data_IF_111896409876
#
_entry.id   IF_111896409876
#
_cell.length_a   1.000
_cell.length_b   1.000
_cell.length_c   1.000
_cell.angle_alpha   90.00
_cell.angle_beta   90.00
_cell.angle_gamma   90.00
#
_symmetry.space_group_name_H-M   'P 1'
#
loop_
_entity.id
_entity.type
_entity.pdbx_description
1 polymer ?
#
# COMPACT_ATOMS: atom_id res chain seq x y z
N UNK A 1 8.54 13.11 -36.90
CA UNK A 1 7.30 13.34 -35.87
C UNK A 1 8.35 12.88 -34.39
N UNK A 2 8.51 13.36 -33.67
CA UNK A 2 9.19 13.12 -31.75
C UNK A 2 8.22 12.32 -30.61
N UNK A 3 8.27 11.24 -30.72
CA UNK A 3 7.19 10.42 -30.22
C UNK A 3 7.97 11.38 -28.59
N UNK A 4 7.42 12.18 -27.79
CA UNK A 4 7.78 12.42 -26.52
C UNK A 4 7.33 11.19 -25.83
N UNK A 5 8.31 10.35 -24.96
CA UNK A 5 8.31 9.26 -24.09
C UNK A 5 7.00 10.12 -22.89
N UNK A 6 5.68 9.53 -22.54
CA UNK A 6 4.96 10.10 -22.07
C UNK A 6 4.98 9.03 -21.15
N UNK A 7 6.04 9.09 -20.42
CA UNK A 7 6.73 8.16 -18.91
C UNK A 7 5.33 8.94 -18.21
N UNK A 8 4.35 7.86 -17.47
CA UNK A 8 3.96 8.45 -16.76
C UNK A 8 4.68 8.55 -15.09
N UNK A 9 4.67 10.38 -15.09
CA UNK A 9 4.86 11.26 -14.01
C UNK A 9 5.35 10.22 -12.42
N UNK A 10 6.05 10.51 -11.76
CA UNK A 10 6.05 9.20 -10.92
C UNK A 10 4.80 9.50 -9.63
N UNK A 11 4.23 10.67 -9.46
CA UNK A 11 2.89 11.32 -8.85
C UNK A 11 1.67 10.18 -9.86
N UNK A 12 1.72 9.96 -10.92
CA UNK A 12 0.61 9.36 -11.25
C UNK A 12 0.70 7.90 -11.58
N UNK A 13 2.30 7.28 -11.48
CA UNK A 13 2.29 5.79 -10.85
C UNK A 13 2.02 5.26 -9.77
N UNK A 14 2.53 6.33 -8.48
CA UNK A 14 2.12 5.94 -7.28
C UNK A 14 1.03 6.78 -6.40
N UNK A 15 -0.23 6.80 -7.00
CA UNK A 15 -1.19 7.70 -6.52
C UNK A 15 -1.14 7.68 -5.11
N UNK A 16 -0.85 7.11 -3.95
CA UNK A 16 -0.95 7.09 -2.30
C UNK A 16 0.61 7.03 -1.77
N UNK A 17 1.35 8.36 -1.32
CA UNK A 17 2.32 7.74 -0.60
C UNK A 17 2.22 8.07 0.68
N UNK A 18 3.08 8.03 1.51
CA UNK A 18 2.87 8.50 3.18
C UNK A 18 4.27 8.06 3.78
N UNK A 19 4.62 9.19 4.40
CA UNK A 19 5.75 8.99 5.70
C UNK A 19 5.29 8.15 6.43
N UNK A 20 6.07 7.13 6.88
CA UNK A 20 6.00 6.23 8.12
C UNK A 20 6.07 6.48 9.10
N UNK A 21 5.47 6.13 10.27
CA UNK A 21 5.09 6.46 11.36
C UNK A 21 6.13 5.00 11.96
N UNK A 22 6.41 5.46 13.32
CA UNK A 22 6.85 4.60 14.32
C UNK A 22 6.14 3.08 14.90
N UNK A 23 4.42 3.33 14.38
CA UNK A 23 3.41 2.45 14.08
C UNK A 23 3.51 1.58 13.74
N UNK A 24 4.13 2.25 12.27
CA UNK A 24 3.59 1.61 10.70
C UNK A 24 4.89 0.47 10.57
N UNK A 25 6.26 1.30 11.36
CA UNK A 25 7.13 -0.01 11.70
C UNK A 25 7.28 -0.71 12.40
N UNK A 26 6.12 -0.88 13.43
CA UNK A 26 6.58 -1.95 14.54
C UNK A 26 6.30 -3.40 14.21
N UNK A 27 7.41 -4.75 14.90
CA UNK A 27 7.12 -5.99 14.80
C UNK A 27 5.91 -6.47 15.70
N UNK A 28 5.54 -5.81 16.91
CA UNK A 28 4.75 -6.19 17.81
C UNK A 28 3.54 -5.98 17.86
N UNK A 29 3.25 -4.78 16.62
CA UNK A 29 1.95 -4.99 16.52
C UNK A 29 1.83 -4.31 15.05
N UNK A 30 2.44 -5.27 13.90
CA UNK A 30 2.57 -5.19 12.50
C UNK A 30 1.49 -5.06 11.66
N UNK A 31 1.18 -3.68 11.37
CA UNK A 31 0.44 -3.19 10.66
C UNK A 31 0.53 -1.79 10.02
N UNK A 32 0.14 -1.42 8.71
CA UNK A 32 0.81 -0.24 8.11
C UNK A 32 -1.22 0.46 7.53
N UNK A 33 -0.92 1.64 8.53
CA UNK A 33 -2.30 2.59 8.20
C UNK A 33 -2.44 3.61 7.29
N UNK A 34 -3.09 3.50 6.42
CA UNK A 34 -3.37 4.38 5.58
C UNK A 34 -4.72 5.65 5.97
N UNK A 35 -4.60 6.57 5.60
CA UNK A 35 -5.51 7.67 5.97
C UNK A 35 -6.61 7.31 4.51
N UNK A 36 -8.08 7.40 5.44
CA UNK A 36 -9.28 6.97 4.26
C UNK A 36 -9.19 7.60 3.19
N UNK A 37 -9.09 8.98 3.14
CA UNK A 37 -9.82 9.69 1.33
C UNK A 37 -8.50 8.91 0.06
N UNK A 38 -7.33 9.33 0.62
CA UNK A 38 -6.70 9.02 -0.61
C UNK A 38 -6.33 6.89 -0.82
N UNK A 39 -6.77 6.42 0.26
CA UNK A 39 -6.61 5.03 0.11
C UNK A 39 -7.89 4.46 -0.68
N UNK A 40 -9.00 5.23 -0.55
CA UNK A 40 -10.80 4.99 -0.62
C UNK A 40 -10.63 5.18 -2.12
N UNK A 41 -10.04 6.60 -2.55
CA UNK A 41 -10.62 7.34 -3.49
C UNK A 41 -9.55 6.37 -5.09
N UNK A 42 -8.39 6.21 -4.09
CA UNK A 42 -7.05 5.59 -5.21
C UNK A 42 -6.83 4.12 -5.78
N UNK A 43 -7.16 3.62 -4.04
CA UNK A 43 -7.06 1.87 -4.13
C UNK A 43 -8.35 1.28 -4.05
N UNK A 44 -9.29 1.28 -3.28
CA UNK A 44 -10.44 0.65 -3.33
C UNK A 44 -11.64 1.02 -4.16
N UNK A 45 -11.14 2.31 -4.77
CA UNK A 45 -12.05 2.77 -5.83
C UNK A 45 -11.43 1.97 -7.23
N UNK A 46 -10.79 1.77 -7.26
CA UNK A 46 -9.78 0.85 -8.76
C UNK A 46 -10.99 -0.95 -8.34
N UNK A 47 -10.60 -1.38 -7.34
CA UNK A 47 -11.20 -2.67 -6.69
C UNK A 47 -12.64 -2.92 -7.60
N UNK A 48 -12.90 -4.31 -7.76
CA UNK A 48 -14.19 -4.67 -8.34
C UNK A 48 -15.28 -4.36 -7.12
N UNK A 49 -16.22 -4.41 -7.82
CA UNK A 49 -17.85 -4.49 -6.68
C UNK A 49 -18.29 -5.48 -5.53
N UNK A 50 -17.25 -6.75 -5.80
CA UNK A 50 -16.99 -7.51 -4.31
C UNK A 50 -16.33 -7.13 -3.57
N UNK A 51 -15.31 -6.85 -3.98
CA UNK A 51 -13.97 -6.76 -2.96
C UNK A 51 -14.31 -5.43 -2.39
N UNK A 52 -14.96 -4.00 -3.11
CA UNK A 52 -15.61 -2.89 -2.27
C UNK A 52 -16.87 -3.42 -1.36
N UNK A 53 -17.67 -4.16 -1.81
CA UNK A 53 -18.99 -4.85 -1.16
C UNK A 53 -18.40 -5.59 0.38
N UNK A 54 -17.20 -6.22 0.24
CA UNK A 54 -16.46 -6.81 2.04
C UNK A 54 -15.71 -6.01 2.44
N UNK A 55 -15.52 -4.99 2.07
CA UNK A 55 -14.44 -3.70 2.46
C UNK A 55 -16.00 -2.72 3.42
N UNK A 56 -17.50 -2.99 2.94
CA UNK A 56 -18.17 -2.06 3.57
C UNK A 56 -19.08 -3.07 4.42
N UNK A 57 -18.99 -4.25 4.03
CA UNK A 57 -19.74 -4.85 5.23
C UNK A 57 -19.01 -5.79 6.28
N UNK A 58 -19.25 -6.02 6.97
CA UNK A 58 -19.51 -7.02 8.60
C UNK A 58 -18.30 -8.13 7.80
N UNK A 59 -17.28 -8.59 8.05
CA UNK A 59 -16.13 -8.21 8.97
C UNK A 59 -15.24 -6.93 8.06
N UNK A 60 -15.68 -5.86 7.55
CA UNK A 60 -14.74 -4.97 7.13
C UNK A 60 -13.30 -5.04 6.84
N UNK A 61 -13.17 -6.51 6.25
CA UNK A 61 -11.80 -7.30 5.43
C UNK A 61 -11.70 -7.74 4.70
N UNK A 62 -10.93 -7.79 3.78
CA UNK A 62 -10.28 -8.76 2.27
C UNK A 62 -8.75 -8.85 3.19
N UNK A 63 -8.48 -10.13 1.80
CA UNK A 63 -7.61 -10.79 2.05
C UNK A 63 -6.96 -10.42 0.41
N UNK A 64 -6.09 -9.93 0.26
CA UNK A 64 -5.61 -9.29 -1.55
C UNK A 64 -3.99 -9.97 -1.61
N UNK A 65 -3.82 -10.23 -2.74
CA UNK A 65 -2.64 -10.17 -3.00
C UNK A 65 -1.65 -8.95 -3.15
N UNK A 66 -0.83 -8.71 -2.49
CA UNK A 66 -0.30 -7.24 -2.52
C UNK A 66 1.26 -7.95 -3.57
N UNK A 67 1.89 -6.65 -4.17
CA UNK A 67 3.31 -6.83 -4.47
C UNK A 67 3.97 -5.82 -4.55
N UNK A 68 5.18 -6.31 -3.85
CA UNK A 68 6.51 -5.55 -3.41
C UNK A 68 7.62 -5.46 -4.61
N UNK A 69 7.02 -3.99 -5.44
CA UNK A 69 7.36 -3.74 -6.45
C UNK A 69 9.23 -3.56 -6.56
N UNK A 70 10.08 -3.62 -5.08
CA UNK A 70 11.62 -3.33 -4.59
C UNK A 70 11.92 -4.70 -5.17
N UNK A 71 11.45 -5.53 -4.85
CA UNK A 71 12.09 -7.25 -4.65
C UNK A 71 11.49 -8.20 -5.57
N UNK A 72 10.14 -8.17 -6.25
CA UNK A 72 9.09 -8.28 -7.44
C UNK A 72 8.46 -9.68 -6.37
N UNK A 73 8.94 -9.85 -5.34
CA UNK A 73 7.80 -10.63 -3.93
C UNK A 73 6.58 -10.42 -3.93
N UNK A 74 5.57 -11.73 -4.21
CA UNK A 74 4.11 -11.34 -4.13
C UNK A 74 3.55 -11.99 -2.63
N UNK A 75 2.61 -11.63 -1.84
CA UNK A 75 2.27 -11.97 -0.45
C UNK A 75 0.84 -11.03 -0.31
N UNK A 76 -0.40 -12.44 0.24
CA UNK A 76 -1.40 -11.90 0.56
C UNK A 76 -1.52 -11.20 2.01
N UNK A 77 -1.92 -10.30 2.13
CA UNK A 77 -2.38 -9.17 2.76
C UNK A 77 -3.46 -9.00 3.30
N UNK A 78 -3.68 -8.62 5.08
CA UNK A 78 -5.40 -8.50 4.97
C UNK A 78 -5.51 -6.51 4.92
N UNK A 79 -6.51 -6.39 3.89
CA UNK A 79 -7.29 -5.14 4.20
C UNK A 79 -8.46 -4.69 4.69
N UNK A 80 -7.83 -4.10 5.98
CA UNK A 80 -9.16 -3.86 7.17
C UNK A 80 -9.90 -2.58 6.98
N UNK A 81 -10.90 -2.11 6.81
CA UNK A 81 -11.39 -1.01 6.90
C UNK A 81 -11.52 -0.61 8.78
N UNK A 82 -11.56 0.56 9.42
CA UNK A 82 -11.33 0.83 10.59
C UNK A 82 -12.21 2.11 10.48
N UNK A 83 -12.97 2.54 9.42
CA UNK A 83 -13.98 3.74 9.91
C UNK A 83 -12.88 4.88 9.90
N UNK A 84 -11.66 5.55 10.44
CA UNK A 84 -10.54 5.91 10.15
C UNK A 84 -9.80 5.99 9.13
N UNK A 85 -9.90 4.76 8.47
CA UNK A 85 -8.74 4.53 7.08
C UNK A 85 -8.91 3.23 6.70
N UNK A 86 -7.73 2.41 6.38
CA UNK A 86 -7.40 1.41 6.20
C UNK A 86 -6.48 0.63 6.84
N UNK A 87 -6.26 -0.43 7.11
CA UNK A 87 -5.14 -1.26 7.76
C UNK A 87 -4.57 -1.97 6.63
N UNK A 88 -3.65 -1.95 6.55
CA UNK A 88 -2.96 -3.66 5.56
C UNK A 88 -1.87 -4.09 6.76
N UNK A 89 -2.35 -5.24 6.99
CA UNK A 89 -1.59 -6.59 8.02
C UNK A 89 -1.77 -7.75 7.19
N UNK A 90 -1.00 -9.04 8.25
CA UNK A 90 -0.97 -10.06 7.90
C UNK A 90 0.34 -10.29 7.19
N UNK A 91 1.46 -10.76 7.34
CA UNK A 91 3.15 -10.58 6.87
C UNK A 91 3.61 -9.26 6.76
N UNK A 92 2.75 -8.53 7.18
CA UNK A 92 3.50 -6.92 6.80
C UNK A 92 5.11 -7.03 7.93
N UNK A 93 4.63 -7.53 8.96
CA UNK A 93 6.02 -7.82 9.48
C UNK A 93 7.14 -8.39 9.09
N UNK A 94 7.21 -9.34 8.50
CA UNK A 94 8.11 -9.51 7.21
C UNK A 94 8.65 -8.71 6.55
N UNK A 95 7.88 -7.80 6.05
CA UNK A 95 8.06 -6.67 5.35
C UNK A 95 9.30 -5.27 6.10
N UNK A 96 8.60 -4.99 7.26
CA UNK A 96 8.99 -4.13 7.92
C UNK A 96 10.63 -5.05 8.53
N UNK A 97 10.95 -6.08 8.67
CA UNK A 97 12.15 -6.97 8.93
C UNK A 97 13.10 -7.34 7.72
N UNK A 98 12.78 -7.63 7.10
CA UNK A 98 13.49 -7.86 5.57
C UNK A 98 13.88 -6.69 4.69
N UNK A 99 13.41 -5.67 4.71
CA UNK A 99 13.23 -4.41 4.25
C UNK A 99 14.07 -3.64 5.25
N UNK A 100 13.83 -3.28 6.41
CA UNK A 100 14.76 -2.89 7.31
C UNK A 100 13.84 -1.79 7.96
N UNK A 101 12.60 -1.70 7.71
CA UNK A 101 11.68 -0.07 7.66
C UNK A 101 11.78 0.56 8.82
N UNK A 102 12.01 1.89 8.22
CA UNK A 102 12.23 2.75 9.69
C UNK A 102 11.19 3.86 9.62
N UNK A 103 10.57 4.61 10.57
CA UNK A 103 9.96 5.89 10.51
C UNK A 103 10.73 6.99 9.94
N UNK A 104 9.69 7.92 9.07
CA UNK A 104 10.48 8.86 8.20
C UNK A 104 10.81 8.64 7.04
N UNK A 105 10.70 7.29 6.81
CA UNK A 105 10.56 6.86 5.11
C UNK A 105 9.31 6.65 4.52
N UNK A 106 9.21 6.88 3.56
CA UNK A 106 7.95 7.32 2.30
C UNK A 106 7.49 5.88 1.50
N UNK A 107 6.57 5.40 2.58
CA UNK A 107 5.84 4.00 1.30
C UNK A 107 5.04 4.52 0.30
N UNK A 108 5.06 4.09 -0.76
CA UNK A 108 4.31 4.29 -1.57
C UNK A 108 3.64 3.34 -2.51
N UNK A 109 2.10 2.91 -2.50
CA UNK A 109 1.09 2.21 -3.15
C UNK A 109 0.35 2.41 -4.53
N UNK A 110 -0.34 1.79 -4.97
CA UNK A 110 -1.21 1.63 -6.29
C UNK A 110 -1.46 0.46 -5.85
N UNK A 111 -2.95 0.34 -6.63
CA UNK A 111 -3.93 -0.60 -7.29
C UNK A 111 -3.54 -0.53 -9.15
N UNK A 112 -2.83 -2.09 -9.40
CA UNK A 112 -2.92 -2.85 -10.47
C UNK A 112 -2.71 -3.51 -10.71
N UNK A 113 -3.27 -4.24 -11.71
CA UNK A 113 -3.22 -5.87 -11.73
C UNK A 113 -3.95 -6.81 -11.20
N UNK A 114 -4.74 -6.43 -10.53
CA UNK A 114 -6.17 -6.75 -9.51
C UNK A 114 -5.38 -7.33 -8.07
N UNK A 115 -4.09 -6.34 -7.62
CA UNK A 115 -3.40 -6.49 -7.03
C UNK A 115 -2.69 -4.85 -6.13
N UNK A 116 -2.94 -5.45 -4.88
CA UNK A 116 -1.98 -3.70 -4.22
C UNK A 116 -0.88 -4.28 -4.83
N UNK A 117 -0.10 -2.99 -5.51
CA UNK A 117 1.68 -2.75 -5.48
C UNK A 117 2.33 -2.18 -4.57
N UNK A 118 3.09 -1.92 -4.00
CA UNK A 118 3.70 -0.83 -3.01
C UNK A 118 5.35 -0.95 -2.96
N UNK A 119 5.81 0.44 -3.06
CA UNK A 119 6.80 0.64 -2.75
C UNK A 119 7.89 1.63 -1.64
N UNK A 120 9.03 0.98 -1.13
CA UNK A 120 10.05 1.82 -0.54
C UNK A 120 11.01 2.31 -0.92
N UNK A 121 10.94 3.14 -1.57
CA UNK A 121 12.18 3.96 -2.01
C UNK A 121 13.56 4.03 -1.19
N UNK A 122 14.50 3.98 -1.71
CA UNK A 122 15.63 4.06 -0.70
C UNK A 122 15.78 5.53 -0.26
N UNK A 123 16.02 5.91 0.36
CA UNK A 123 16.19 7.23 0.78
C UNK A 123 17.53 7.55 0.84
N UNK A 124 18.14 8.68 -0.15
CA UNK A 124 18.95 8.62 -0.53
C UNK A 124 19.54 10.12 0.81
N UNK A 125 20.41 9.62 1.17
CA UNK A 125 21.14 10.30 2.28
C UNK A 125 21.75 11.40 1.39
N UNK A 126 21.81 12.24 2.09
CA UNK A 126 22.21 13.88 1.18
C UNK A 126 23.49 14.27 2.02
#
# INVERSE_FOLDING_TARGET
MNDLNYAPQEPEMWPVSKILTSSDTSVSNAKLHFPKHPFEERIVGQMDEEQKKILKADPFRLAIQAVDDDTNERREVIVTNVGSGYNISNKWGEVIRKKKLKAKQVIRVRWADGCLHFTVPPQYSN
#
